data_IF_279084030441
#
_entry.id   IF_279084030441
#
_cell.length_a   1.000
_cell.length_b   1.000
_cell.length_c   1.000
_cell.angle_alpha   90.00
_cell.angle_beta   90.00
_cell.angle_gamma   90.00
#
_symmetry.space_group_name_H-M   'P 1'
#
loop_
_entity.id
_entity.type
_entity.pdbx_description
1 polymer ?
#
# COMPACT_ATOMS: atom_id res chain seq x y z
N UNK A 1 -4.50 -0.77 -12.31
CA UNK A 1 -3.41 -1.72 -12.99
C UNK A 1 -1.93 -1.23 -11.56
N UNK A 2 -1.42 -0.14 -11.57
CA UNK A 2 -0.10 0.02 -10.37
C UNK A 2 -0.41 -0.76 -9.74
N UNK A 3 -1.48 -0.27 -8.32
CA UNK A 3 -1.80 -1.11 -7.99
C UNK A 3 -1.73 -2.79 -7.13
N UNK A 4 -2.20 -3.62 -8.08
CA UNK A 4 -1.67 -4.94 -8.28
C UNK A 4 -0.11 -5.22 -8.62
N UNK A 5 0.63 -4.45 -9.04
CA UNK A 5 1.74 -4.56 -9.50
C UNK A 5 2.51 -4.04 -7.87
N UNK A 6 2.19 -3.45 -7.02
CA UNK A 6 2.85 -3.68 -5.69
C UNK A 6 2.36 -4.31 -4.64
N UNK A 7 1.15 -4.98 -5.11
CA UNK A 7 0.53 -6.05 -3.89
C UNK A 7 1.20 -7.24 -4.63
N UNK A 8 1.57 -8.12 -5.84
CA UNK A 8 2.17 -7.93 -6.28
C UNK A 8 4.15 -8.49 -6.23
N UNK A 9 4.57 -7.91 -6.22
CA UNK A 9 6.03 -7.06 -5.31
C UNK A 9 6.13 -7.64 -3.39
N UNK A 10 4.54 -6.90 -2.98
CA UNK A 10 4.80 -6.71 -1.56
C UNK A 10 4.43 -8.53 -1.37
N UNK A 11 3.59 -9.43 -1.94
CA UNK A 11 3.55 -10.64 -2.09
C UNK A 11 4.98 -11.89 -2.31
N UNK A 12 5.30 -10.92 -3.36
CA UNK A 12 6.84 -11.53 -3.04
C UNK A 12 7.84 -11.66 -2.44
N UNK A 13 7.92 -10.31 -2.05
CA UNK A 13 8.71 -9.79 -0.68
C UNK A 13 8.68 -10.41 1.11
N UNK A 14 7.43 -11.06 0.37
CA UNK A 14 6.74 -11.67 1.70
C UNK A 14 6.05 -10.82 2.85
N UNK A 15 5.49 -9.29 2.37
CA UNK A 15 5.78 -8.01 3.25
C UNK A 15 3.81 -8.18 3.51
N UNK A 16 3.47 -9.28 2.90
CA UNK A 16 1.78 -9.37 3.27
C UNK A 16 1.32 -10.20 4.31
N UNK A 17 2.39 -11.15 4.74
CA UNK A 17 2.30 -12.34 5.83
C UNK A 17 1.79 -11.83 7.35
N UNK A 18 0.69 -12.28 7.58
CA UNK A 18 0.51 -11.92 8.86
C UNK A 18 -0.24 -10.21 8.91
N UNK A 19 -0.40 -9.65 8.19
CA UNK A 19 -1.10 -8.54 7.93
C UNK A 19 -2.27 -8.89 7.29
N UNK A 20 -3.41 -7.74 7.65
CA UNK A 20 -4.67 -8.30 7.57
C UNK A 20 -4.90 -7.56 5.96
N UNK A 21 -5.44 -8.17 4.96
CA UNK A 21 -5.08 -8.26 3.01
C UNK A 21 -5.86 -6.68 2.49
N UNK A 22 -7.38 -6.58 3.99
CA UNK A 22 -7.89 -5.35 3.43
C UNK A 22 -6.91 -3.70 3.56
N UNK A 23 -5.65 -3.72 4.77
CA UNK A 23 -4.81 -2.77 5.07
C UNK A 23 -4.00 -3.05 3.81
N UNK A 24 -3.76 -3.69 3.73
CA UNK A 24 -2.46 -4.11 2.25
C UNK A 24 -2.90 -3.24 0.81
N UNK A 25 -4.08 -4.11 0.63
CA UNK A 25 -4.93 -3.28 -0.58
C UNK A 25 -5.71 -1.87 -0.64
N UNK A 26 -5.44 -1.23 0.84
CA UNK A 26 -5.83 -0.12 1.04
C UNK A 26 -4.60 1.27 0.96
N UNK A 27 -3.51 0.42 1.33
CA UNK A 27 -1.92 1.07 1.13
C UNK A 27 -1.97 0.92 -0.42
N UNK A 28 -1.65 -0.36 -0.98
CA UNK A 28 -1.34 0.33 -2.33
C UNK A 28 -2.08 0.63 -3.55
N UNK A 29 -3.52 1.38 -3.21
CA UNK A 29 -4.41 1.76 -3.76
C UNK A 29 -3.65 3.41 -3.38
N UNK A 30 -3.82 3.71 -1.99
CA UNK A 30 -3.09 4.92 -1.79
C UNK A 30 -1.52 5.20 -2.37
N UNK A 31 -0.92 4.22 -2.53
CA UNK A 31 0.48 4.88 -3.39
C UNK A 31 0.57 4.60 -4.75
N UNK A 32 -0.52 4.25 -5.02
CA UNK A 32 -0.73 3.85 -6.84
C UNK A 32 -1.46 5.43 -6.91
N UNK A 33 -2.45 5.54 -6.00
CA UNK A 33 -2.99 7.39 -6.13
C UNK A 33 -1.95 8.30 -6.15
N UNK A 34 -0.78 8.31 -5.41
CA UNK A 34 0.46 9.31 -5.39
C UNK A 34 0.84 9.05 -6.78
N UNK A 35 1.09 7.77 -6.81
CA UNK A 35 2.24 7.57 -8.26
C UNK A 35 1.49 7.73 -9.61
N UNK A 36 0.06 8.13 -9.40
CA UNK A 36 -0.60 8.38 -10.33
C UNK A 36 -0.52 9.94 -10.99
N UNK A 37 -0.37 10.89 -10.07
CA UNK A 37 -1.13 12.09 -9.76
C UNK A 37 -2.54 12.14 -9.21
N UNK A 38 -3.32 11.12 -9.36
CA UNK A 38 -4.82 11.03 -9.04
C UNK A 38 -4.95 10.78 -7.77
N UNK A 39 -3.75 11.74 -6.65
CA UNK A 39 -3.95 12.07 -5.56
C UNK A 39 -5.35 11.80 -4.62
N UNK A 40 -5.61 10.46 -3.71
CA UNK A 40 -6.44 10.36 -2.87
C UNK A 40 -5.60 10.69 -1.54
N UNK A 41 -6.31 10.81 -0.75
CA UNK A 41 -6.36 11.22 1.05
C UNK A 41 -6.13 9.70 1.23
N UNK A 42 -5.27 9.56 2.24
CA UNK A 42 -5.64 8.74 3.24
C UNK A 42 -7.09 8.02 3.80
N UNK A 43 -7.71 9.41 4.12
CA UNK A 43 -8.71 9.29 4.90
C UNK A 43 -9.88 8.85 3.22
N UNK A 44 -9.96 9.20 2.68
CA UNK A 44 -11.08 8.83 1.64
C UNK A 44 -10.86 6.86 1.30
N UNK A 45 -9.79 7.04 1.04
CA UNK A 45 -9.55 4.90 0.93
C UNK A 45 -9.66 4.49 2.57
N UNK A 46 -9.59 4.93 3.71
CA UNK A 46 -10.30 4.47 4.82
C UNK A 46 -11.17 4.74 4.86
N UNK A 47 -12.23 5.12 4.43
CA UNK A 47 -13.63 5.63 4.71
C UNK A 47 -14.28 4.09 3.55
N UNK A 48 -13.57 3.99 1.98
CA UNK A 48 -14.02 3.08 0.83
C UNK A 48 -13.96 1.55 2.05
N UNK A 49 -12.24 1.17 2.36
CA UNK A 49 -11.50 0.28 2.37
C UNK A 49 -12.42 0.19 3.91
N UNK A 50 -13.06 0.79 4.98
CA UNK A 50 -13.80 0.28 5.88
C UNK A 50 -12.22 -0.08 6.92
N UNK A 51 -10.89 0.45 6.97
CA UNK A 51 -10.11 0.64 7.87
C UNK A 51 -9.85 1.98 8.56
N UNK A 52 -8.89 1.83 9.34
CA UNK A 52 -8.62 3.50 9.76
C UNK A 52 -7.27 4.16 8.89
N UNK A 53 -7.74 5.61 8.97
CA UNK A 53 -6.10 5.88 8.79
C UNK A 53 -4.41 5.22 8.71
N UNK A 54 -4.71 5.26 9.96
CA UNK A 54 -3.29 4.56 10.80
C UNK A 54 -3.05 3.65 10.26
N UNK A 55 -4.31 2.33 9.60
CA UNK A 55 -3.32 0.78 9.20
C UNK A 55 -2.66 1.79 7.70
N UNK A 56 -3.41 2.39 6.86
CA UNK A 56 -2.86 2.78 5.73
C UNK A 56 -1.65 3.55 5.88
N UNK A 57 -1.70 4.16 6.99
CA UNK A 57 -0.49 4.21 7.04
C UNK A 57 0.93 3.83 7.50
N UNK A 58 0.70 3.21 8.34
CA UNK A 58 1.75 2.08 8.71
C UNK A 58 1.82 1.02 7.49
N UNK A 59 0.45 0.50 6.86
CA UNK A 59 1.26 -0.52 5.27
C UNK A 59 1.95 0.47 4.31
N UNK A 60 1.73 1.78 4.57
CA UNK A 60 2.28 2.44 3.14
C UNK A 60 3.54 2.75 3.71
N UNK A 61 4.28 3.07 4.82
CA UNK A 61 5.51 3.10 5.79
C UNK A 61 6.21 1.42 5.14
N UNK A 62 5.56 0.65 5.78
CA UNK A 62 6.40 -0.67 5.46
C UNK A 62 6.26 -1.02 3.96
N UNK A 63 5.44 -0.85 3.02
CA UNK A 63 5.66 -1.01 1.80
C UNK A 63 6.49 -0.09 0.94
N UNK A 64 6.68 0.94 1.05
CA UNK A 64 7.42 1.91 0.79
C UNK A 64 9.11 1.77 0.69
N UNK A 65 9.33 1.59 2.33
CA UNK A 65 10.75 1.23 2.94
C UNK A 65 11.05 -0.09 2.36
N UNK A 66 10.60 -1.17 2.27
CA UNK A 66 10.88 -2.28 1.49
C UNK A 66 11.02 -2.74 0.09
N UNK A 67 10.03 -1.68 -0.58
CA UNK A 67 10.29 -2.13 -2.09
C UNK A 67 11.25 -1.06 -2.38
N UNK A 68 11.01 0.26 -2.26
CA UNK A 68 12.43 1.01 -2.20
C UNK A 68 13.97 0.32 -2.23
N UNK A 69 13.68 -0.21 -0.79
CA UNK A 69 15.27 -1.22 -0.43
C UNK A 69 15.40 -2.04 -1.24
N UNK A 70 14.63 -2.59 -2.25
CA UNK A 70 14.53 -3.57 -3.20
C UNK A 70 15.23 -3.36 -4.38
N UNK A 71 14.72 -2.25 -4.78
CA UNK A 71 14.61 -1.71 -6.17
C UNK A 71 16.27 -0.56 -6.10
N UNK A 72 17.02 -0.71 -5.31
CA UNK A 72 18.12 0.17 -5.34
C UNK A 72 19.06 -0.70 -4.94
N UNK A 73 19.20 -2.39 -4.56
CA UNK A 73 20.10 -2.86 -4.38
C UNK A 73 20.16 -4.36 -5.77
#
# INVERSE_FOLDING_TARGET
EIAHKILAAAKMLKLTSGRGPTGIAAAASYIASVLTGERKTQREIAEIAQVTEVTIRNRYKELVEKLMFSITL
#
